data_IF_760899398306
#
_entry.id   IF_760899398306
#
_cell.length_a   1.000
_cell.length_b   1.000
_cell.length_c   1.000
_cell.angle_alpha   90.00
_cell.angle_beta   90.00
_cell.angle_gamma   90.00
#
_symmetry.space_group_name_H-M   'P 1'
#
loop_
_entity.id
_entity.type
_entity.pdbx_description
1 polymer ?
#
# COMPACT_ATOMS: atom_id res chain seq x y z
N UNK A 1 0.92 8.16 -9.87
CA UNK A 1 2.54 9.24 -8.43
C UNK A 1 1.83 8.11 -7.11
N UNK A 2 2.94 7.33 -6.40
CA UNK A 2 2.52 6.80 -5.33
C UNK A 2 3.60 8.30 -4.16
N UNK A 3 2.39 8.14 -2.99
CA UNK A 3 2.58 9.24 -1.79
C UNK A 3 2.64 8.61 -0.29
N UNK A 4 3.52 9.32 -0.04
CA UNK A 4 4.39 7.89 1.47
C UNK A 4 4.45 9.47 2.13
N UNK A 5 3.44 9.12 3.48
CA UNK A 5 3.54 10.52 4.54
C UNK A 5 3.89 9.53 5.82
N UNK A 6 4.90 9.91 6.29
CA UNK A 6 5.38 9.91 7.59
C UNK A 6 4.84 10.23 9.15
N UNK A 7 3.67 10.76 8.86
CA UNK A 7 2.51 10.95 10.05
C UNK A 7 1.23 10.66 9.35
N UNK A 8 1.16 9.97 8.21
CA UNK A 8 -0.17 9.25 7.58
C UNK A 8 -0.93 10.51 6.89
N UNK A 9 -1.60 10.04 6.06
CA UNK A 9 -2.46 10.77 5.69
C UNK A 9 -4.02 10.71 6.06
N UNK A 10 -4.65 11.52 5.77
CA UNK A 10 -6.44 11.82 6.05
C UNK A 10 -7.03 11.49 5.06
N UNK A 11 -8.28 11.05 5.14
CA UNK A 11 -9.36 11.22 3.83
C UNK A 11 -9.70 12.71 3.42
N UNK A 12 -9.45 13.88 4.09
CA UNK A 12 -9.33 15.27 4.23
C UNK A 12 -8.14 15.12 3.06
N UNK A 13 -7.14 14.68 3.43
CA UNK A 13 -5.87 14.77 2.63
C UNK A 13 -6.08 14.32 1.56
N UNK A 14 -6.70 12.99 1.20
CA UNK A 14 -6.90 12.24 0.17
C UNK A 14 -8.01 13.29 -1.15
N UNK A 15 -8.93 13.74 -0.05
CA UNK A 15 -9.84 14.50 -1.09
C UNK A 15 -9.28 16.06 -1.67
N UNK A 16 -8.25 16.32 -0.94
CA UNK A 16 -7.57 17.60 -1.68
C UNK A 16 -6.71 17.43 -2.53
N UNK A 17 -5.72 16.11 -2.12
CA UNK A 17 -5.15 15.62 -3.51
C UNK A 17 -6.24 15.04 -4.81
N UNK A 18 -7.17 14.82 -4.57
CA UNK A 18 -8.26 13.96 -5.89
C UNK A 18 -8.53 15.56 -6.47
N UNK A 19 -8.90 16.88 -5.46
CA UNK A 19 -9.49 18.11 -6.12
C UNK A 19 -8.10 19.16 -7.19
N UNK A 20 -6.83 17.94 -7.16
CA UNK A 20 -6.02 18.87 -7.65
C UNK A 20 -5.44 18.29 -9.27
N UNK A 21 -5.63 19.57 -10.26
CA UNK A 21 -5.53 19.61 -11.59
C UNK A 21 -4.55 18.58 -12.19
N UNK A 22 -5.06 17.88 -12.72
CA UNK A 22 -4.71 16.89 -13.40
C UNK A 22 -4.80 15.28 -12.82
N UNK A 23 -5.50 15.24 -11.43
CA UNK A 23 -5.29 14.13 -11.03
C UNK A 23 -7.12 13.54 -11.59
N UNK A 24 -7.12 12.08 -11.85
CA UNK A 24 -8.08 11.49 -12.14
C UNK A 24 -8.44 10.66 -11.17
N UNK A 25 -8.09 10.49 -10.30
CA UNK A 25 -8.81 9.75 -9.04
C UNK A 25 -7.60 9.04 -7.97
N UNK A 26 -7.69 9.23 -7.05
CA UNK A 26 -6.89 8.80 -5.73
C UNK A 26 -7.07 7.73 -4.75
N UNK A 27 -6.50 7.48 -4.39
CA UNK A 27 -6.56 5.84 -3.38
C UNK A 27 -5.49 5.43 -2.36
N UNK A 28 -5.83 5.90 -1.31
CA UNK A 28 -5.39 5.71 -0.07
C UNK A 28 -5.18 4.19 0.37
N UNK A 29 -4.21 4.15 0.72
CA UNK A 29 -4.04 2.17 1.52
C UNK A 29 -3.14 2.77 2.48
N UNK A 30 -3.07 1.41 3.33
CA UNK A 30 -1.96 0.79 4.28
C UNK A 30 -0.97 -0.07 3.97
N UNK A 31 0.23 0.09 4.41
CA UNK A 31 1.16 -1.05 4.54
C UNK A 31 1.90 -0.97 5.66
N UNK A 32 2.38 -2.24 5.73
CA UNK A 32 3.68 -2.39 6.76
C UNK A 32 4.26 -3.60 6.74
N UNK A 33 6.03 -3.70 7.36
CA UNK A 33 6.56 -4.36 7.11
C UNK A 33 6.01 -5.09 8.36
N UNK A 34 6.19 -6.75 8.40
CA UNK A 34 5.90 -7.96 9.17
C UNK A 34 7.14 -8.85 9.05
N UNK A 35 7.67 -9.50 10.30
CA UNK A 35 8.55 -10.54 10.00
C UNK A 35 6.90 -11.70 9.87
N UNK A 36 7.28 -13.08 8.74
CA UNK A 36 6.84 -14.00 8.70
C UNK A 36 7.40 -15.14 8.56
N UNK A 37 7.09 -16.36 9.69
CA UNK A 37 7.83 -17.31 9.26
C UNK A 37 7.00 -18.70 8.33
N UNK A 38 7.82 -19.16 7.55
CA UNK A 38 7.63 -19.69 6.55
C UNK A 38 8.28 -20.55 6.03
N UNK A 39 8.16 -21.93 5.91
CA UNK A 39 9.16 -23.11 5.95
C UNK A 39 10.54 -22.68 7.07
N UNK A 40 10.19 -22.94 8.26
CA UNK A 40 10.92 -22.96 9.26
C UNK A 40 12.38 -21.58 8.89
N UNK A 41 11.58 -20.82 8.32
CA UNK A 41 12.46 -19.47 7.86
C UNK A 41 11.66 -18.54 8.03
N UNK A 42 12.33 -16.98 8.92
CA UNK A 42 11.76 -15.81 9.34
C UNK A 42 12.52 -15.28 8.23
N UNK A 43 11.33 -14.38 7.85
CA UNK A 43 11.02 -13.77 6.14
C UNK A 43 10.65 -12.18 6.74
N UNK A 44 11.16 -11.25 5.85
CA UNK A 44 10.43 -9.67 5.71
C UNK A 44 9.22 -10.13 4.88
N UNK A 45 8.17 -9.49 5.14
CA UNK A 45 6.78 -9.49 4.35
C UNK A 45 6.56 -8.02 4.23
N UNK A 46 6.37 -7.20 3.20
CA UNK A 46 6.03 -5.47 2.92
C UNK A 46 3.75 -6.86 2.82
N UNK A 47 3.25 -5.99 3.76
CA UNK A 47 1.73 -6.05 4.02
C UNK A 47 1.11 -5.04 3.03
N UNK A 48 0.16 -4.87 2.31
CA UNK A 48 -0.38 -4.16 2.06
C UNK A 48 -2.04 -4.30 1.96
N UNK A 49 -2.57 -3.34 2.23
CA UNK A 49 -4.41 -3.01 2.41
C UNK A 49 -5.00 -3.27 0.89
N UNK A 50 -5.99 -3.83 0.62
CA UNK A 50 -7.10 -4.09 -0.51
C UNK A 50 -8.18 -3.77 -0.06
N UNK A 51 -9.14 -2.66 -0.45
CA UNK A 51 -10.46 -3.16 -0.65
C UNK A 51 -11.28 -4.07 -0.93
N UNK A 52 -11.78 -4.82 -0.06
CA UNK A 52 -12.60 -6.29 -0.05
C UNK A 52 -13.13 -6.04 -1.41
N UNK A 53 -14.62 -4.84 -1.13
CA UNK A 53 -15.55 -5.02 -1.82
C UNK A 53 -15.79 -4.04 -2.94
N UNK A 54 -14.42 -3.53 -3.55
CA UNK A 54 -14.26 -2.64 -4.42
C UNK A 54 -15.21 -3.29 -5.84
N UNK A 55 -16.18 -2.48 -6.65
CA UNK A 55 -16.74 -3.14 -7.83
C UNK A 55 -15.01 -2.70 -9.05
N UNK A 56 -15.54 -3.89 -9.80
CA UNK A 56 -14.85 -3.85 -11.16
C UNK A 56 -14.80 -2.65 -11.96
N UNK A 57 -15.62 -1.80 -11.90
CA UNK A 57 -15.79 -0.50 -12.53
C UNK A 57 -15.22 0.86 -11.13
N UNK A 58 -15.05 0.43 -10.52
CA UNK A 58 -14.17 1.92 -9.40
C UNK A 58 -13.45 1.95 -9.92
N UNK A 59 -13.21 3.28 -10.85
CA UNK A 59 -11.82 3.99 -11.07
C UNK A 59 -10.83 4.36 -9.52
N UNK A 60 -11.32 4.54 -8.47
CA UNK A 60 -10.43 4.90 -7.58
C UNK A 60 -9.66 3.67 -7.05
N UNK A 61 -10.08 2.10 -7.55
CA UNK A 61 -9.16 1.07 -6.87
C UNK A 61 -8.13 0.61 -7.99
N UNK A 62 -7.21 1.34 -7.57
CA UNK A 62 -5.51 1.75 -8.83
C UNK A 62 -5.04 0.44 -7.98
N UNK A 63 -4.08 0.02 -8.95
CA UNK A 63 -2.94 -0.66 -8.60
C UNK A 63 -3.95 -2.56 -8.69
N UNK A 64 -4.87 -2.53 -8.95
CA UNK A 64 -5.84 -4.12 -9.31
C UNK A 64 -4.95 -5.24 -9.36
N UNK A 65 -5.24 -5.83 -8.53
CA UNK A 65 -4.42 -7.67 -8.62
C UNK A 65 -4.90 -7.98 -9.75
N UNK A 66 -3.93 -8.73 -10.27
CA UNK A 66 -4.37 -10.12 -11.22
C UNK A 66 -4.15 -11.76 -10.44
N UNK A 67 -4.98 -12.30 -10.47
CA UNK A 67 -5.40 -13.66 -9.78
C UNK A 67 -4.41 -14.49 -10.74
N UNK A 68 -3.29 -15.29 -10.50
CA UNK A 68 -3.08 -16.10 -10.83
C UNK A 68 -3.53 -17.63 -10.64
N UNK A 69 -3.92 -17.86 -8.63
CA UNK A 69 -4.51 -19.29 -8.53
C UNK A 69 -4.78 -18.62 -7.06
N UNK A 70 -6.22 -19.60 -7.38
CA UNK A 70 -6.85 -19.02 -6.24
C UNK A 70 -8.24 -18.07 -6.44
N UNK A 71 -8.30 -16.53 -5.16
CA UNK A 71 -9.19 -16.09 -5.36
C UNK A 71 -8.85 -14.93 -4.74
N UNK A 72 -9.48 -13.44 -4.20
CA UNK A 72 -9.16 -12.33 -3.57
C UNK A 72 -9.81 -12.97 -2.14
N UNK A 73 -9.09 -12.39 -0.90
CA UNK A 73 -10.14 -12.16 0.42
C UNK A 73 -10.81 -11.71 0.02
N UNK A 74 -11.84 -12.32 0.71
CA UNK A 74 -13.47 -12.54 0.98
C UNK A 74 -14.01 -12.38 2.14
N UNK A 75 -13.24 -12.33 3.09
CA UNK A 75 -13.32 -12.69 4.84
C UNK A 75 -12.46 -12.17 5.69
N UNK A 76 -12.29 -11.27 6.93
CA UNK A 76 -11.37 -11.59 7.62
C UNK A 76 -10.32 -12.67 8.21
N UNK A 77 -9.06 -12.39 8.36
CA UNK A 77 -8.07 -13.53 8.12
C UNK A 77 -7.48 -14.21 7.16
N UNK A 78 -7.91 -13.39 5.57
CA UNK A 78 -7.57 -14.25 4.75
C UNK A 78 -6.09 -13.01 3.48
N UNK A 79 -5.65 -13.47 3.01
CA UNK A 79 -4.72 -13.19 2.27
C UNK A 79 -4.20 -13.17 0.54
N UNK A 80 -3.42 -13.15 -0.09
CA UNK A 80 -3.43 -13.50 -1.10
C UNK A 80 -1.66 -12.62 -1.13
N UNK A 81 -0.86 -13.64 -1.61
CA UNK A 81 0.97 -13.07 -1.29
C UNK A 81 0.84 -13.38 -3.41
N UNK A 82 1.64 -12.00 -3.39
CA UNK A 82 2.45 -11.86 -4.56
C UNK A 82 2.90 -13.51 -5.33
N UNK A 83 3.23 -13.48 -6.13
CA UNK A 83 3.85 -14.63 -7.06
C UNK A 83 5.41 -14.27 -7.00
N UNK A 84 6.15 -15.01 -6.90
CA UNK A 84 7.80 -14.74 -7.14
C UNK A 84 8.00 -16.10 -7.54
N UNK A 85 8.93 -15.91 -8.77
CA UNK A 85 9.08 -17.32 -9.82
C UNK A 85 10.64 -17.88 -9.08
N UNK A 86 11.61 -16.97 -8.40
CA UNK A 86 12.30 -17.08 -7.97
C UNK A 86 12.79 -17.80 -6.38
N UNK A 87 11.56 -18.05 -5.75
CA UNK A 87 11.71 -18.29 -4.57
C UNK A 87 10.96 -19.70 -4.12
N UNK A 88 10.75 -20.23 -2.67
CA UNK A 88 9.66 -21.08 -2.69
C UNK A 88 8.98 -20.88 -2.47
N UNK A 89 7.75 -21.16 -3.55
CA UNK A 89 6.10 -20.22 -3.73
C UNK A 89 5.48 -20.68 -2.24
N UNK A 90 5.16 -19.79 -1.46
CA UNK A 90 3.71 -19.97 -0.32
C UNK A 90 2.63 -20.09 -1.49
N UNK A 91 1.84 -21.13 -0.86
CA UNK A 91 0.89 -21.79 -1.90
C UNK A 91 -0.53 -21.15 -1.12
N UNK A 92 -1.55 -21.73 -1.75
CA UNK A 92 -3.35 -21.35 -1.52
C UNK A 92 -3.54 -22.56 -0.32
N UNK A 93 -3.82 -22.07 0.55
CA UNK A 93 -4.07 -22.63 1.80
C UNK A 93 -3.03 -22.89 2.50
N UNK A 94 -2.14 -22.26 2.79
CA UNK A 94 -0.84 -21.92 3.92
C UNK A 94 -1.38 -20.79 4.93
N UNK A 95 -0.78 -20.99 5.92
CA UNK A 95 -0.80 -19.63 6.98
C UNK A 95 0.61 -19.01 7.50
N UNK A 96 -0.31 -17.95 7.08
CA UNK A 96 0.97 -16.70 7.25
C UNK A 96 0.92 -16.31 8.94
N UNK A 97 1.63 -16.32 9.74
CA UNK A 97 1.75 -15.49 11.44
C UNK A 97 2.83 -14.19 10.85
N UNK A 98 1.92 -13.24 11.09
CA UNK A 98 2.79 -11.72 11.40
C UNK A 98 3.14 -11.64 12.81
N UNK A 99 4.57 -11.02 12.89
CA UNK A 99 4.95 -10.82 13.91
C UNK A 99 5.52 -9.15 13.80
N UNK A 100 5.79 -8.81 14.91
CA UNK A 100 6.34 -7.17 14.91
C UNK A 100 7.85 -7.31 14.66
N UNK A 101 8.67 -6.68 13.89
CA UNK A 101 10.10 -6.87 13.92
C UNK A 101 10.85 -5.33 14.52
N UNK A 102 9.77 -5.05 15.41
CA UNK A 102 10.24 -3.59 16.25
C UNK A 102 9.75 -4.38 17.55
N UNK A 103 9.98 -3.34 18.87
CA UNK A 103 9.42 -3.58 20.09
C UNK A 103 7.90 -3.38 20.45
N UNK A 104 7.22 -2.86 18.93
CA UNK A 104 5.75 -2.33 19.20
C UNK A 104 4.99 -3.35 18.83
N UNK A 105 3.78 -3.76 19.32
CA UNK A 105 2.91 -5.02 19.52
C UNK A 105 2.42 -4.88 18.04
N UNK A 106 2.08 -5.90 17.28
CA UNK A 106 1.74 -6.24 16.10
C UNK A 106 0.06 -6.01 16.10
N UNK A 107 -0.22 -6.35 17.03
CA UNK A 107 -1.79 -6.34 17.59
C UNK A 107 -2.27 -4.46 17.53
N UNK A 108 -1.52 -3.56 17.21
CA UNK A 108 -1.82 -2.25 17.88
C UNK A 108 -1.93 -2.09 16.03
N UNK A 109 -1.16 -2.87 14.99
CA UNK A 109 -1.46 -2.78 13.54
C UNK A 109 -2.36 -2.85 13.22
N UNK A 110 -2.60 -4.51 13.29
CA UNK A 110 -3.44 -5.35 12.55
C UNK A 110 -5.32 -5.91 13.94
N UNK A 111 -5.47 -6.17 13.46
CA UNK A 111 -6.85 -6.90 13.63
C UNK A 111 -6.56 -8.03 14.11
N UNK A 112 -5.97 -9.11 12.94
CA UNK A 112 -5.46 -10.13 13.32
C UNK A 112 -3.96 -10.30 12.69
N UNK A 113 -3.42 -11.53 13.29
CA UNK A 113 -2.20 -12.22 13.23
C UNK A 113 -2.01 -13.01 12.26
N UNK A 114 -2.79 -13.95 12.18
CA UNK A 114 -2.65 -15.61 11.63
C UNK A 114 -3.78 -14.97 10.01
N UNK A 115 -3.13 -15.06 8.58
CA UNK A 115 -3.63 -14.81 8.04
C UNK A 115 -4.03 -16.44 6.82
N UNK A 116 -4.55 -16.62 6.55
CA UNK A 116 -4.76 -17.92 5.37
C UNK A 116 -4.42 -17.45 4.02
N UNK A 117 -3.67 -17.78 3.16
CA UNK A 117 -3.35 -17.72 1.97
C UNK A 117 -4.61 -18.22 0.79
N UNK A 118 -5.33 -17.16 0.48
CA UNK A 118 -6.58 -17.93 -0.48
C UNK A 118 -6.35 -17.22 -2.07
N UNK A 119 -4.96 -16.40 -2.68
CA UNK A 119 -4.75 -17.03 -3.65
C UNK A 119 -3.05 -16.04 -3.80
N UNK A 120 -2.69 -16.64 -5.20
CA UNK A 120 -1.73 -15.86 -5.73
C UNK A 120 -1.78 -15.16 -6.61
N UNK A 121 -1.10 -13.63 -6.73
CA UNK A 121 -1.49 -12.90 -7.64
C UNK A 121 -0.54 -12.14 -7.93
N UNK A 122 -0.45 -11.42 -9.37
CA UNK A 122 0.49 -10.50 -10.20
C UNK A 122 0.16 -9.29 -9.63
N UNK A 123 1.42 -8.20 -9.13
CA UNK A 123 0.64 -6.59 -8.35
C UNK A 123 1.76 -5.88 -10.01
N UNK A 124 0.66 -4.84 -9.88
CA UNK A 124 1.43 -3.78 -10.58
C UNK A 124 2.29 -3.41 -9.85
N UNK A 125 2.34 -3.02 -8.87
CA UNK A 125 3.22 -1.60 -8.39
C UNK A 125 4.37 -2.88 -8.04
N UNK A 126 4.93 -4.00 -7.64
CA UNK A 126 5.82 -4.84 -7.68
C UNK A 126 6.32 -5.88 -8.89
N UNK A 127 6.56 -4.59 -10.04
CA UNK A 127 6.87 -5.79 -11.44
C UNK A 127 8.53 -6.49 -11.09
N UNK A 128 9.56 -6.10 -10.97
CA UNK A 128 11.08 -6.34 -10.20
C UNK A 128 10.75 -7.65 -9.32
N UNK A 129 11.92 -8.20 -9.42
CA UNK A 129 12.34 -9.49 -8.29
C UNK A 129 12.91 -8.62 -7.26
N UNK A 130 13.52 -7.57 -7.09
CA UNK A 130 13.82 -6.61 -5.86
C UNK A 130 12.29 -6.13 -5.26
N UNK A 131 12.32 -6.23 -4.27
CA UNK A 131 10.88 -5.57 -3.90
C UNK A 131 11.42 -4.10 -2.49
N UNK A 132 12.65 -4.44 -2.63
CA UNK A 132 12.96 -2.82 -1.89
C UNK A 132 13.29 -3.67 -0.25
N UNK A 133 13.99 -2.70 0.23
CA UNK A 133 14.56 -2.62 1.36
C UNK A 133 13.73 -2.53 2.67
N UNK A 134 13.95 -2.98 3.77
CA UNK A 134 12.93 -3.05 5.56
C UNK A 134 14.31 -2.35 6.60
N UNK A 135 13.52 -2.12 7.28
CA UNK A 135 14.65 -1.66 8.83
C UNK A 135 14.66 -2.81 9.49
N UNK A 136 13.63 -3.82 8.97
CA UNK A 136 12.76 -5.23 10.10
C UNK A 136 13.74 -6.36 9.44
N UNK A 137 14.54 -7.33 10.62
CA UNK A 137 14.61 -8.54 10.11
C UNK A 137 16.26 -8.11 9.50
N UNK A 138 16.13 -8.85 8.39
CA UNK A 138 17.32 -8.89 7.13
C UNK A 138 17.37 -7.61 6.47
N UNK A 139 16.73 -6.81 6.33
CA UNK A 139 16.75 -5.55 5.78
C UNK A 139 16.19 -5.74 4.41
N UNK A 140 15.96 -7.36 4.16
CA UNK A 140 15.17 -7.35 2.44
C UNK A 140 14.01 -8.05 2.79
N UNK A 141 13.34 -6.82 2.20
CA UNK A 141 12.00 -7.49 1.32
C UNK A 141 11.87 -9.22 1.18
N UNK A 142 11.35 -9.98 1.29
CA UNK A 142 10.77 -11.42 0.36
C UNK A 142 9.80 -11.75 0.07
N UNK A 143 8.73 -11.09 0.66
CA UNK A 143 7.40 -11.30 0.24
C UNK A 143 6.44 -10.31 0.17
N UNK A 144 5.57 -9.82 -0.69
CA UNK A 144 4.59 -8.93 -0.32
C UNK A 144 3.24 -9.10 -0.38
N UNK A 145 2.25 -9.22 0.49
CA UNK A 145 1.20 -10.16 1.04
C UNK A 145 0.14 -8.91 1.06
N UNK A 146 -1.21 -9.62 1.18
CA UNK A 146 -1.99 -8.25 0.61
C UNK A 146 -2.99 -8.66 1.57
N UNK A 147 -3.82 -7.94 2.34
CA UNK A 147 -5.18 -7.78 3.01
C UNK A 147 -6.37 -6.98 2.88
N UNK A 148 -7.28 -7.75 3.54
CA UNK A 148 -8.43 -6.40 3.58
C UNK A 148 -8.00 -5.15 3.79
N UNK A 149 -8.38 -3.85 3.83
CA UNK A 149 -8.17 -2.31 4.37
C UNK A 149 -8.49 -2.28 5.68
N UNK A 150 -9.98 -3.49 6.34
CA UNK A 150 -10.29 -3.30 7.42
C UNK A 150 -9.36 -3.83 8.34
N UNK A 151 -8.46 -4.98 8.16
CA UNK A 151 -7.54 -5.38 8.98
C UNK A 151 -6.56 -4.33 9.49
N UNK A 152 -6.41 -3.80 8.81
CA UNK A 152 -5.50 -2.49 9.50
C UNK A 152 -6.62 -1.36 10.24
N UNK A 153 -5.61 -1.08 11.82
CA UNK A 153 -6.40 -0.67 12.81
C UNK A 153 -6.51 0.95 12.63
N UNK A 154 -5.59 1.18 11.75
CA UNK A 154 -5.34 2.70 11.60
C UNK A 154 -6.51 3.43 11.27
N UNK A 155 -6.41 4.72 11.53
CA UNK A 155 -8.04 5.74 11.04
C UNK A 155 -6.90 6.84 10.49
N UNK A 156 -5.81 6.33 9.60
CA UNK A 156 -4.98 7.35 9.01
C UNK A 156 -4.73 5.91 7.59
N UNK A 157 -3.97 6.67 6.79
CA UNK A 157 -3.34 5.93 5.31
C UNK A 157 -1.75 5.72 5.46
N UNK A 158 -0.63 5.00 5.23
CA UNK A 158 0.28 4.91 5.15
C UNK A 158 0.84 5.74 3.96
N UNK A 159 0.26 5.20 2.60
CA UNK A 159 0.46 5.93 2.20
C UNK A 159 -0.68 6.18 0.96
N UNK A 160 -0.63 6.82 -0.45
CA UNK A 160 -1.55 6.86 -1.08
C UNK A 160 -1.09 6.75 -3.27
N UNK A 161 -2.39 6.79 -3.55
CA UNK A 161 -1.71 6.44 -5.19
C UNK A 161 -2.58 7.38 -6.12
N UNK A 162 -2.27 8.01 -6.93
CA UNK A 162 -2.78 9.18 -7.74
C UNK A 162 -2.55 8.85 -9.17
N UNK A 163 -4.00 8.47 -9.86
CA UNK A 163 -3.95 8.38 -11.64
C UNK A 163 -3.49 10.04 -12.00
N UNK A 164 -3.00 10.41 -12.96
CA UNK A 164 -2.62 11.19 -14.10
C UNK A 164 -4.13 11.33 -14.99
N UNK A 165 -4.09 12.06 -15.00
CA UNK A 165 -5.41 12.35 -16.27
C UNK A 165 -4.82 12.20 -17.48
N UNK A 166 -5.28 10.99 -18.41
CA UNK A 166 -4.54 11.34 -19.57
C UNK A 166 -3.27 10.98 -20.06
N UNK A 167 -2.71 10.33 -18.88
CA UNK A 167 -1.50 9.92 -18.75
C UNK A 167 -1.60 8.27 -19.95
N UNK A 168 -2.40 7.39 -19.68
CA UNK A 168 -2.56 6.59 -19.74
C UNK A 168 -2.39 6.23 -21.80
N UNK A 169 -2.52 7.26 -22.40
CA UNK A 169 -2.89 8.32 -23.57
C UNK A 169 -1.66 8.50 -24.50
N UNK A 170 -0.84 8.32 -23.24
CA UNK A 170 1.04 8.67 -23.80
C UNK A 170 1.55 7.66 -23.87
N UNK A 171 2.49 7.81 -24.38
CA UNK A 171 4.12 6.52 -24.62
C UNK A 171 4.83 6.96 -23.33
N UNK A 172 4.93 5.82 -22.58
CA UNK A 172 5.30 5.52 -21.11
C UNK A 172 6.60 6.62 -20.97
N UNK A 173 7.85 6.47 -22.45
CA UNK A 173 9.29 6.74 -22.75
C UNK A 173 8.81 8.38 -22.60
N UNK A 174 7.81 8.91 -23.27
CA UNK A 174 8.14 9.98 -23.93
C UNK A 174 8.33 11.25 -23.01
N UNK A 175 9.08 12.28 -23.72
CA UNK A 175 8.87 13.68 -22.45
C UNK A 175 7.35 14.02 -22.16
N UNK A 176 6.69 13.90 -23.18
CA UNK A 176 5.05 14.56 -23.59
C UNK A 176 4.68 13.65 -21.49
N UNK A 177 5.09 12.20 -21.53
CA UNK A 177 4.33 11.63 -20.35
C UNK A 177 5.32 12.24 -19.30
N UNK A 178 6.45 12.10 -19.63
CA UNK A 178 7.36 12.71 -18.07
C UNK A 178 7.09 14.31 -17.78
N UNK A 179 6.83 15.03 -18.80
CA UNK A 179 6.50 16.56 -17.61
C UNK A 179 4.78 16.63 -17.90
N UNK A 180 3.98 15.61 -18.03
CA UNK A 180 2.56 15.31 -17.82
C UNK A 180 2.71 15.08 -16.16
N UNK A 181 3.64 13.69 -15.81
CA UNK A 181 3.53 13.48 -14.52
C UNK A 181 4.04 14.37 -13.97
N UNK A 182 4.94 14.72 -13.91
CA UNK A 182 6.27 15.64 -13.27
C UNK A 182 5.10 17.21 -12.85
N UNK A 183 4.19 17.94 -13.85
CA UNK A 183 3.74 18.77 -13.57
C UNK A 183 2.36 18.33 -12.38
N UNK A 184 1.96 17.47 -12.63
CA UNK A 184 0.82 16.64 -11.57
C UNK A 184 1.33 16.58 -10.09
N UNK A 185 2.68 15.72 -10.07
CA UNK A 185 3.32 15.55 -9.06
C UNK A 185 4.11 16.81 -8.13
N UNK A 186 4.21 17.56 -8.66
CA UNK A 186 4.57 19.14 -8.81
C UNK A 186 3.70 19.55 -7.70
N UNK A 187 2.48 19.66 -8.69
CA UNK A 187 1.03 20.17 -8.18
C UNK A 187 0.81 19.73 -6.54
N UNK A 188 1.10 18.02 -6.45
CA UNK A 188 0.48 17.19 -5.12
C UNK A 188 1.35 17.46 -4.59
N UNK A 189 2.78 17.62 -4.70
CA UNK A 189 3.75 18.13 -3.25
C UNK A 189 3.31 19.19 -2.55
N UNK A 190 3.07 20.67 -3.58
CA UNK A 190 2.43 21.78 -2.72
C UNK A 190 1.32 21.78 -2.21
N UNK A 191 0.12 21.05 -2.62
CA UNK A 191 -0.62 20.75 -1.76
C UNK A 191 -0.26 20.28 -0.29
N UNK A 192 0.24 18.93 -0.67
CA UNK A 192 0.82 18.24 0.59
C UNK A 192 1.76 18.85 1.71
N UNK A 193 2.53 20.04 1.27
CA UNK A 193 3.26 20.95 1.65
C UNK A 193 2.48 21.93 2.80
N UNK A 194 1.51 22.30 2.06
CA UNK A 194 0.10 23.11 2.70
C UNK A 194 -0.19 22.50 3.54
N UNK A 195 -1.05 21.34 3.58
CA UNK A 195 -1.49 20.75 4.52
C UNK A 195 -1.08 19.85 5.62
N UNK A 196 0.49 19.57 5.42
CA UNK A 196 1.65 19.42 6.46
C UNK A 196 1.89 20.66 7.64
N UNK A 197 1.84 22.02 7.00
CA UNK A 197 2.40 23.07 7.36
C UNK A 197 0.97 23.64 9.00
N UNK A 198 -0.36 23.46 8.01
CA UNK A 198 -1.72 23.28 8.82
C UNK A 198 -1.45 22.20 9.98
N UNK A 199 -1.32 21.28 9.91
CA UNK A 199 -1.35 19.75 10.72
C UNK A 199 -0.70 20.46 11.65
N UNK A 200 0.87 20.85 11.77
CA UNK A 200 2.12 20.96 12.62
C UNK A 200 1.70 22.30 13.31
N UNK A 201 0.23 23.70 12.83
CA UNK A 201 -0.35 24.52 13.52
C UNK A 201 -0.98 23.64 14.60
N UNK A 202 -2.05 23.15 14.10
CA UNK A 202 -3.02 22.63 15.21
C UNK A 202 -2.76 21.43 15.92
N UNK A 203 -1.32 20.98 15.76
CA UNK A 203 -1.04 19.85 16.65
C UNK A 203 -0.46 21.35 17.93
N UNK A 204 0.62 22.05 17.32
CA UNK A 204 0.75 23.32 18.52
C UNK A 204 0.03 24.12 19.22
N UNK A 205 -1.23 24.36 18.79
CA UNK A 205 -2.11 24.97 19.60
C UNK A 205 -2.71 23.78 20.02
N UNK A 206 -3.29 22.81 20.11
CA UNK A 206 -3.28 21.88 20.78
C UNK A 206 -2.53 21.58 22.12
N UNK A 207 -1.56 21.77 21.65
CA UNK A 207 -0.04 21.15 22.99
C UNK A 207 0.00 22.90 23.57
N UNK A 208 -0.36 23.68 23.61
CA UNK A 208 -0.51 25.04 23.82
C UNK A 208 -1.26 25.11 24.66
N UNK A 209 -2.86 24.66 24.96
CA UNK A 209 -3.44 24.31 25.89
C UNK A 209 -3.77 23.78 27.03
#
# INVERSE_FOLDING_TARGET
IRIISSIGLTDDDLQVIAKAQGVKAVYGANSKDVLINYDDKESVAHVLSIPLNADDNDDSYINRLRIKEGRLPQNDKECVVKYESTREAVKVGDVLKFKSGTSDDINDTFKDTEYTVVGVVYSPCFVSYDLGSSDIGNGNISYCVYVGDDEFKNDYYTEAYAVVDGAKELDTYSDEYDKKVENVQNRIKNIAAGQLDNRKKDIKEEFAK
#
